data_IF_744178658793
#
_entry.id   IF_744178658793
#
_cell.length_a   1.000
_cell.length_b   1.000
_cell.length_c   1.000
_cell.angle_alpha   90.00
_cell.angle_beta   90.00
_cell.angle_gamma   90.00
#
_symmetry.space_group_name_H-M   'P 1'
#
loop_
_entity.id
_entity.type
_entity.pdbx_description
1 polymer ?
#
# COMPACT_ATOMS: atom_id res chain seq x y z
N UNK A 1 -10.72 -2.71 17.28
CA UNK A 1 -10.22 -2.87 16.43
C UNK A 1 -8.29 -2.40 16.69
N UNK A 2 -7.74 -2.46 15.84
CA UNK A 2 -5.64 -2.03 15.97
C UNK A 2 -5.57 -0.86 14.85
N UNK A 3 -4.85 -0.27 14.90
CA UNK A 3 -4.26 0.40 14.28
C UNK A 3 -2.82 -0.63 13.40
N UNK A 4 -2.90 -0.33 12.27
CA UNK A 4 -2.33 -1.44 11.56
C UNK A 4 -1.45 -0.98 10.34
N UNK A 5 -0.23 -1.42 10.04
CA UNK A 5 0.56 -1.27 8.80
C UNK A 5 0.20 -1.76 7.78
N UNK A 6 -0.75 -0.75 6.87
CA UNK A 6 -1.94 -1.39 5.28
C UNK A 6 -0.53 -1.28 4.30
N UNK A 7 0.19 -2.51 4.05
CA UNK A 7 0.65 -2.23 2.96
C UNK A 7 1.00 -3.23 1.93
N UNK A 8 0.56 -3.47 0.55
CA UNK A 8 0.85 -5.66 -0.19
C UNK A 8 1.83 -6.06 0.67
N UNK A 9 2.75 -5.58 0.72
CA UNK A 9 3.92 -6.61 1.22
C UNK A 9 3.41 -7.60 2.75
N UNK A 10 2.39 -6.44 3.51
CA UNK A 10 1.68 -7.60 4.56
C UNK A 10 0.33 -8.21 4.30
N UNK A 11 0.27 -8.01 2.97
CA UNK A 11 -0.98 -9.00 2.07
C UNK A 11 -0.70 -10.05 1.86
N UNK A 12 -0.84 -11.41 2.11
CA UNK A 12 -1.30 -12.46 1.97
C UNK A 12 -2.13 -13.43 0.85
N UNK A 13 -1.63 -14.01 0.69
CA UNK A 13 -3.15 -15.10 -0.40
C UNK A 13 -3.24 -16.20 0.65
N UNK A 14 -4.04 -16.88 0.67
CA UNK A 14 -3.78 -17.94 1.66
C UNK A 14 -3.63 -18.94 0.97
N UNK A 15 -2.62 -19.94 1.30
CA UNK A 15 -2.40 -21.24 1.19
C UNK A 15 -3.11 -21.97 0.72
N UNK A 16 -3.05 -23.55 -0.30
CA UNK A 16 -3.92 -24.38 -0.27
C UNK A 16 -4.08 -24.85 0.89
N UNK A 17 -5.37 -25.38 0.59
CA UNK A 17 -6.45 -26.02 1.95
C UNK A 17 -5.63 -27.41 2.58
N UNK A 18 -4.97 -28.11 1.91
CA UNK A 18 -4.28 -28.94 2.90
C UNK A 18 -2.89 -28.87 3.08
N UNK A 19 -2.37 -28.02 2.79
CA UNK A 19 -1.11 -27.21 3.29
C UNK A 19 -0.19 -27.31 4.63
N UNK A 20 -1.32 -27.76 5.53
CA UNK A 20 -0.83 -27.28 6.73
C UNK A 20 -1.53 -28.75 7.26
N UNK A 21 -1.47 -29.64 6.54
CA UNK A 21 -1.48 -31.42 7.14
C UNK A 21 -0.61 -32.01 6.04
N UNK A 22 0.11 -31.33 5.51
CA UNK A 22 1.00 -32.43 5.07
C UNK A 22 2.57 -32.43 6.42
N UNK A 23 2.97 -33.46 6.27
CA UNK A 23 4.01 -33.73 7.03
C UNK A 23 5.45 -32.87 5.97
N UNK A 24 6.41 -32.92 7.10
CA UNK A 24 7.91 -32.06 6.57
C UNK A 24 8.14 -33.38 5.00
N UNK A 25 7.94 -34.27 5.39
CA UNK A 25 8.51 -35.66 4.46
C UNK A 25 7.46 -35.07 3.09
N UNK A 26 6.32 -35.25 3.48
CA UNK A 26 5.61 -34.98 1.81
C UNK A 26 5.22 -33.65 1.66
N UNK A 27 5.64 -32.80 2.12
CA UNK A 27 6.25 -31.18 1.85
C UNK A 27 7.22 -30.86 0.51
N UNK A 28 8.40 -31.96 1.13
CA UNK A 28 9.54 -31.98 0.42
C UNK A 28 9.35 -33.06 -0.69
N UNK A 29 8.70 -34.28 -0.35
CA UNK A 29 8.53 -34.96 -1.76
C UNK A 29 7.39 -33.94 -3.03
N UNK A 30 6.94 -33.45 -2.97
CA UNK A 30 5.70 -32.32 -3.34
C UNK A 30 6.45 -31.03 -4.04
N UNK A 31 6.80 -30.41 -3.51
CA UNK A 31 7.96 -29.17 -3.34
C UNK A 31 9.53 -29.29 -3.69
N UNK A 32 9.59 -30.52 -3.38
CA UNK A 32 11.49 -30.43 -3.13
C UNK A 32 11.93 -29.99 -1.70
N UNK A 33 13.11 -30.69 -1.76
CA UNK A 33 14.17 -29.93 -0.45
C UNK A 33 14.64 -28.64 -0.88
N UNK A 34 14.49 -28.19 0.23
CA UNK A 34 14.99 -26.24 0.13
C UNK A 34 16.63 -26.57 -0.19
N UNK A 35 16.58 -25.48 -1.39
CA UNK A 35 17.51 -24.89 -1.93
C UNK A 35 18.42 -24.06 -1.01
N UNK A 36 19.98 -24.18 -1.01
CA UNK A 36 20.68 -23.03 -0.58
C UNK A 36 21.62 -22.06 -1.11
N UNK A 37 21.84 -21.02 -1.26
CA UNK A 37 22.79 -20.22 -1.61
C UNK A 37 23.53 -19.33 -0.67
N UNK A 38 24.76 -19.77 -1.08
CA UNK A 38 25.77 -19.15 -0.41
C UNK A 38 25.84 -17.30 -0.47
N UNK A 39 26.43 -17.24 0.89
CA UNK A 39 25.98 -15.83 0.99
C UNK A 39 27.47 -15.08 0.76
N UNK A 40 27.82 -14.48 0.01
CA UNK A 40 28.97 -13.69 -0.03
C UNK A 40 29.23 -12.09 0.00
N UNK A 41 30.31 -11.80 0.33
CA UNK A 41 30.27 -10.24 0.35
C UNK A 41 30.78 -9.54 -1.06
N UNK A 42 30.17 -8.83 -1.71
CA UNK A 42 30.78 -8.26 -2.83
C UNK A 42 31.98 -7.58 -2.93
N UNK A 43 32.67 -7.60 -1.61
CA UNK A 43 34.29 -7.22 -1.60
C UNK A 43 35.29 -8.34 -1.28
N UNK A 44 34.49 -9.63 -1.15
CA UNK A 44 35.14 -10.72 -1.41
C UNK A 44 35.71 -11.15 -0.24
N UNK A 45 35.81 -10.13 1.24
CA UNK A 45 35.86 -10.82 2.36
C UNK A 45 34.92 -11.29 2.97
N UNK A 46 35.64 -12.16 4.13
CA UNK A 46 35.09 -13.47 4.95
C UNK A 46 33.89 -12.77 5.66
N UNK A 47 32.88 -13.39 6.04
CA UNK A 47 31.52 -12.94 6.85
C UNK A 47 31.85 -12.65 8.27
N UNK A 48 31.04 -11.69 8.75
CA UNK A 48 31.21 -11.24 9.91
C UNK A 48 30.74 -12.89 10.83
N UNK A 49 30.59 -12.79 12.03
CA UNK A 49 30.19 -14.38 13.08
C UNK A 49 28.74 -14.11 13.04
N UNK A 50 28.21 -12.47 12.82
CA UNK A 50 26.54 -12.85 13.08
C UNK A 50 26.12 -12.41 11.66
N UNK A 51 26.93 -12.80 10.53
CA UNK A 51 25.87 -13.10 9.20
C UNK A 51 25.97 -14.30 8.75
N UNK A 52 24.72 -15.05 8.81
CA UNK A 52 24.40 -16.62 8.18
C UNK A 52 25.56 -17.13 6.76
N UNK A 53 25.88 -17.67 6.73
CA UNK A 53 26.81 -18.51 6.10
C UNK A 53 26.16 -18.72 4.31
N UNK A 54 24.75 -19.37 4.48
CA UNK A 54 23.57 -20.01 3.63
C UNK A 54 22.08 -19.19 3.91
N UNK A 55 21.56 -18.82 2.48
CA UNK A 55 20.64 -18.58 2.64
C UNK A 55 19.14 -19.50 1.75
N UNK A 56 18.25 -19.41 2.56
CA UNK A 56 17.39 -21.02 1.88
C UNK A 56 16.31 -20.12 0.59
N UNK A 57 16.62 -20.36 -0.56
CA UNK A 57 15.69 -19.76 -1.69
C UNK A 57 14.13 -19.74 -1.09
N UNK A 58 13.19 -18.53 -1.89
CA UNK A 58 11.96 -18.84 -1.20
C UNK A 58 10.96 -20.04 -2.17
N UNK A 59 10.39 -20.86 -1.75
CA UNK A 59 10.03 -22.04 -2.55
C UNK A 59 8.43 -21.48 -3.27
N UNK A 60 8.70 -22.15 -4.35
CA UNK A 60 7.22 -21.86 -4.92
C UNK A 60 6.43 -22.65 -5.12
N UNK A 61 5.18 -22.54 -4.20
CA UNK A 61 4.26 -23.34 -3.92
C UNK A 61 3.39 -23.66 -5.58
N UNK A 62 3.52 -23.43 -6.77
CA UNK A 62 3.23 -23.90 -8.14
C UNK A 62 2.14 -23.23 -8.52
N UNK A 63 1.82 -22.32 -7.36
CA UNK A 63 0.34 -21.49 -8.82
C UNK A 63 1.06 -20.03 -8.82
N UNK A 64 0.91 -19.83 -10.54
CA UNK A 64 0.79 -18.18 -10.72
C UNK A 64 0.17 -17.09 -11.12
N UNK A 65 -0.05 -15.95 -10.72
CA UNK A 65 -0.32 -15.24 -10.60
C UNK A 65 -1.69 -14.99 -11.50
N UNK A 66 -1.30 -15.56 -13.00
CA UNK A 66 -2.10 -15.54 -14.30
C UNK A 66 -3.34 -16.88 -13.62
N UNK A 67 -2.80 -18.06 -13.05
CA UNK A 67 -3.64 -19.09 -12.90
C UNK A 67 -4.11 -18.93 -11.16
N UNK A 68 -4.42 -17.95 -11.02
CA UNK A 68 -5.15 -17.76 -9.60
C UNK A 68 -6.94 -17.48 -9.70
N UNK A 69 -7.66 -17.83 -9.11
CA UNK A 69 -8.89 -17.55 -9.30
C UNK A 69 -9.36 -16.86 -7.95
N UNK A 70 -10.87 -16.78 -8.06
CA UNK A 70 -11.32 -16.17 -6.96
C UNK A 70 -11.67 -16.58 -5.83
N UNK A 71 -11.75 -17.29 -6.34
CA UNK A 71 -11.32 -18.80 -4.82
C UNK A 71 -10.42 -19.15 -4.18
N UNK A 72 -9.00 -18.62 -4.92
CA UNK A 72 -7.83 -18.58 -4.08
C UNK A 72 -7.58 -17.27 -3.76
N UNK A 73 -8.17 -16.12 -4.41
CA UNK A 73 -7.81 -15.08 -3.41
C UNK A 73 -8.66 -14.71 -2.22
N UNK A 74 -8.10 -15.11 -1.68
CA UNK A 74 -8.71 -14.38 0.20
C UNK A 74 -7.53 -13.61 0.51
N UNK A 75 -7.66 -12.53 0.61
CA UNK A 75 -6.32 -11.69 1.17
C UNK A 75 -6.19 -11.93 2.62
N UNK A 76 -5.50 -12.19 3.22
CA UNK A 76 -4.93 -12.18 4.77
C UNK A 76 -4.03 -11.27 5.11
N UNK A 77 -4.42 -9.86 6.17
CA UNK A 77 -3.29 -9.15 6.81
C UNK A 77 -2.38 -9.92 7.61
N UNK A 78 -1.67 -9.96 7.56
CA UNK A 78 -0.43 -10.44 8.60
C UNK A 78 0.73 -9.10 9.14
N UNK A 79 1.41 -9.77 9.88
CA UNK A 79 2.38 -8.89 10.47
C UNK A 79 1.85 -7.80 11.44
N UNK A 80 1.48 -8.18 12.55
CA UNK A 80 0.47 -7.20 13.41
C UNK A 80 2.16 -6.78 14.60
N UNK A 81 3.16 -6.94 14.08
CA UNK A 81 4.23 -6.43 15.08
C UNK A 81 3.61 -4.77 15.03
N UNK A 82 3.72 -4.64 14.67
CA UNK A 82 3.65 -2.74 14.58
C UNK A 82 2.06 -2.49 15.10
N UNK A 83 1.12 -3.41 15.81
CA UNK A 83 -0.12 -3.27 15.55
C UNK A 83 -0.21 -2.62 17.08
N UNK A 84 -0.97 -1.64 17.09
CA UNK A 84 -1.62 -0.93 18.57
C UNK A 84 -2.97 -0.91 18.63
N UNK A 85 -3.62 -0.61 20.00
CA UNK A 85 -5.36 -0.45 19.85
C UNK A 85 -5.46 1.07 20.14
N UNK A 86 -5.67 1.66 19.47
CA UNK A 86 -5.77 3.19 19.55
C UNK A 86 -6.57 3.89 21.04
N UNK A 87 -7.59 2.92 20.98
CA UNK A 87 -8.51 3.13 22.33
C UNK A 87 -8.12 2.76 24.03
N UNK A 88 -7.07 2.33 23.77
CA UNK A 88 -6.33 1.58 25.12
C UNK A 88 -4.43 2.20 25.04
N UNK A 89 -3.89 2.71 24.14
CA UNK A 89 -2.56 2.82 24.00
C UNK A 89 -2.54 3.92 23.62
N UNK A 90 -1.81 5.00 23.23
CA UNK A 90 -1.14 6.29 22.34
C UNK A 90 -0.09 5.83 21.78
N UNK A 91 -0.25 6.18 20.81
CA UNK A 91 1.45 5.61 19.63
C UNK A 91 0.81 6.96 18.99
N UNK A 92 2.20 7.96 19.18
CA UNK A 92 2.17 9.42 18.41
C UNK A 92 2.59 8.96 17.61
N UNK A 93 3.08 9.87 16.40
CA UNK A 93 3.47 10.45 14.73
C UNK A 93 4.56 10.49 14.62
N UNK A 94 5.27 10.48 15.49
CA UNK A 94 6.99 10.29 15.49
C UNK A 94 7.15 8.81 15.51
N UNK A 95 6.33 7.96 16.32
CA UNK A 95 6.79 6.64 16.99
C UNK A 95 6.05 5.43 15.60
N UNK A 96 5.73 6.27 14.18
CA UNK A 96 5.13 5.77 12.98
C UNK A 96 5.94 4.75 12.66
N UNK A 97 6.08 3.86 12.37
CA UNK A 97 7.17 2.80 11.66
C UNK A 97 6.85 2.14 9.70
N UNK A 98 5.41 3.09 10.02
CA UNK A 98 5.00 2.38 8.34
C UNK A 98 5.80 3.30 7.23
N UNK A 99 6.18 2.41 6.35
CA UNK A 99 7.43 2.92 5.20
C UNK A 99 6.36 4.33 4.50
N UNK A 100 7.50 5.36 4.67
CA UNK A 100 7.09 6.51 4.40
C UNK A 100 5.96 6.82 2.93
N UNK A 101 5.54 5.81 1.73
CA UNK A 101 4.90 5.63 0.86
C UNK A 101 3.55 5.37 1.14
N UNK A 102 3.57 4.43 2.08
CA UNK A 102 1.96 4.27 2.87
C UNK A 102 1.50 4.97 3.90
N UNK A 103 2.43 5.95 4.52
CA UNK A 103 2.38 6.48 5.84
C UNK A 103 1.61 7.76 5.41
N UNK A 104 0.52 7.87 7.04
CA UNK A 104 -0.22 9.00 6.67
C UNK A 104 0.55 10.38 7.05
N UNK A 105 0.20 11.68 6.57
CA UNK A 105 0.85 12.70 6.57
C UNK A 105 0.90 13.12 7.68
N UNK A 106 -0.13 13.06 8.75
CA UNK A 106 -0.08 13.71 10.42
C UNK A 106 0.92 12.97 10.85
N UNK A 107 1.62 11.76 10.62
CA UNK A 107 2.92 11.12 11.16
C UNK A 107 4.11 11.97 11.03
N UNK A 108 4.04 12.60 10.16
CA UNK A 108 5.30 13.67 9.94
C UNK A 108 5.12 15.23 10.31
N UNK A 109 3.91 15.56 10.08
CA UNK A 109 3.53 17.07 10.12
C UNK A 109 3.03 17.46 11.64
N UNK A 110 2.51 16.41 11.93
CA UNK A 110 2.14 16.54 13.75
C UNK A 110 2.21 15.08 14.47
N UNK A 111 4.18 15.08 14.53
CA UNK A 111 4.43 14.05 15.75
C UNK A 111 4.36 13.65 16.84
N UNK A 112 4.01 14.65 17.30
CA UNK A 112 2.93 14.49 18.81
C UNK A 112 1.87 14.36 18.76
N UNK A 113 1.36 14.18 17.66
CA UNK A 113 -0.49 13.99 17.73
C UNK A 113 -0.58 12.19 17.86
N UNK A 114 -1.52 11.91 18.45
CA UNK A 114 -2.04 10.31 18.17
C UNK A 114 -1.96 9.68 16.39
N UNK A 115 -1.84 8.93 16.52
CA UNK A 115 -2.00 7.72 15.52
C UNK A 115 -3.29 7.30 15.89
N UNK A 116 -4.27 7.48 14.66
CA UNK A 116 -5.94 6.74 15.08
C UNK A 116 -5.93 5.76 13.55
N UNK A 117 -7.11 4.97 14.08
CA UNK A 117 -7.49 4.32 12.72
C UNK A 117 -7.83 5.11 11.33
N UNK A 118 -7.35 6.57 11.20
CA UNK A 118 -7.62 7.10 10.19
C UNK A 118 -6.41 7.07 9.53
N UNK A 119 -4.93 7.11 10.41
CA UNK A 119 -3.79 6.93 9.51
C UNK A 119 -4.03 5.29 9.38
N UNK A 120 -4.82 4.49 9.33
CA UNK A 120 -4.84 3.00 8.55
C UNK A 120 -5.49 3.30 7.54
N UNK A 121 -6.60 3.70 7.43
CA UNK A 121 -8.01 4.66 6.24
C UNK A 121 -7.10 5.29 5.10
N UNK A 122 -5.93 6.04 5.53
CA UNK A 122 -5.05 6.72 4.02
C UNK A 122 -3.94 5.17 3.48
N UNK A 123 -3.72 5.05 4.61
CA UNK A 123 -2.40 3.45 4.27
C UNK A 123 -3.49 2.44 3.05
N UNK A 124 -5.02 1.88 3.52
CA UNK A 124 -5.77 1.21 3.20
C UNK A 124 -6.01 2.03 1.28
N UNK A 125 -6.01 3.35 1.61
CA UNK A 125 -6.55 3.59 0.41
C UNK A 125 -5.08 3.23 -0.74
N UNK A 126 -4.10 3.88 -0.18
CA UNK A 126 -2.66 3.53 -0.98
C UNK A 126 -2.66 1.95 -1.29
N UNK A 127 -3.08 1.21 -0.62
CA UNK A 127 -3.08 -0.09 -1.30
C UNK A 127 -4.34 -0.50 -1.81
N UNK A 128 -5.65 0.05 -2.25
CA UNK A 128 -6.65 -0.11 -2.65
C UNK A 128 -6.19 0.31 -3.87
N UNK A 129 -5.59 1.61 -4.32
CA UNK A 129 -5.55 1.93 -5.75
C UNK A 129 -4.03 1.04 -6.21
N UNK A 130 -3.34 0.40 -5.35
CA UNK A 130 -2.12 -0.33 -6.04
C UNK A 130 -2.85 -1.85 -6.60
N UNK A 131 -4.07 -2.16 -5.92
CA UNK A 131 -4.78 -3.55 -6.29
C UNK A 131 -5.18 -3.14 -7.28
N UNK A 132 -5.63 -1.98 -7.76
CA UNK A 132 -6.64 -2.01 -8.91
C UNK A 132 -5.65 -1.33 -10.52
N UNK A 133 -4.24 -0.65 -9.59
CA UNK A 133 -4.00 -0.34 -10.65
C UNK A 133 -2.32 -1.14 -11.06
N UNK A 134 -2.42 -2.04 -10.67
CA UNK A 134 -1.50 -2.76 -10.21
C UNK A 134 0.67 -1.58 -10.22
N UNK A 135 0.25 -0.67 -9.92
CA UNK A 135 0.75 0.25 -9.50
C UNK A 135 0.84 1.40 -8.35
N UNK A 136 1.75 1.56 -7.65
CA UNK A 136 1.58 2.76 -6.45
C UNK A 136 1.03 4.26 -6.53
N UNK A 137 0.02 4.32 -5.84
CA UNK A 137 -0.41 6.24 -6.14
C UNK A 137 0.95 6.74 -6.09
N UNK A 138 2.03 6.75 -4.84
CA UNK A 138 3.18 7.37 -4.54
C UNK A 138 4.34 6.49 -4.71
N UNK A 139 5.12 6.88 -5.07
CA UNK A 139 6.38 5.95 -5.17
C UNK A 139 6.99 5.65 -3.85
N UNK A 140 6.91 3.90 -4.18
CA UNK A 140 7.77 3.44 -3.33
C UNK A 140 8.97 2.81 -3.49
N UNK A 141 9.70 3.69 -4.32
CA UNK A 141 11.12 3.24 -4.12
C UNK A 141 11.59 4.07 -2.86
N UNK A 142 13.03 3.87 -2.66
CA UNK A 142 13.81 4.23 -1.33
C UNK A 142 14.49 5.89 -1.92
N UNK A 143 13.41 6.91 -1.44
CA UNK A 143 14.06 8.01 -1.89
C UNK A 143 13.39 9.07 -0.27
N UNK A 144 14.20 10.19 -0.49
CA UNK A 144 13.98 11.28 1.16
C UNK A 144 12.34 11.74 0.97
N UNK A 145 11.92 11.60 2.24
CA UNK A 145 10.73 11.83 2.60
C UNK A 145 10.02 12.79 2.42
N UNK A 146 10.86 13.90 2.10
CA UNK A 146 10.35 15.24 1.34
C UNK A 146 9.62 14.95 -0.33
N UNK A 147 10.36 14.26 -0.89
CA UNK A 147 9.64 13.54 -2.26
C UNK A 147 8.49 13.13 -2.20
N UNK A 148 8.37 12.49 -1.13
CA UNK A 148 6.59 11.43 -0.83
C UNK A 148 6.12 12.75 -0.94
N UNK A 149 6.43 13.78 0.05
CA UNK A 149 5.17 14.64 0.40
C UNK A 149 5.34 15.66 -0.80
N UNK A 150 5.83 16.00 -1.47
CA UNK A 150 5.78 16.57 -2.79
C UNK A 150 4.95 15.57 -3.74
N UNK A 151 4.94 14.70 -4.06
CA UNK A 151 3.59 13.74 -4.80
C UNK A 151 2.29 13.53 -3.87
N UNK A 152 2.63 13.50 -2.65
CA UNK A 152 1.27 14.10 -1.97
C UNK A 152 0.77 15.55 -2.17
N UNK A 153 1.01 16.69 -2.40
CA UNK A 153 0.75 17.66 -2.72
C UNK A 153 0.55 18.11 -4.57
N UNK A 154 1.22 16.83 -5.24
CA UNK A 154 1.18 16.91 -6.93
C UNK A 154 -0.36 16.34 -7.29
N UNK A 155 -0.59 15.38 -5.88
CA UNK A 155 -2.11 14.47 -6.70
C UNK A 155 -3.19 15.15 -5.80
N UNK A 156 -2.87 15.22 -4.51
CA UNK A 156 -3.95 15.99 -3.72
C UNK A 156 -4.10 17.09 -3.61
N UNK A 157 -3.44 17.81 -4.45
CA UNK A 157 -3.45 19.55 -4.27
C UNK A 157 -2.87 20.15 -2.95
N UNK A 158 -3.46 21.06 -2.29
CA UNK A 158 -2.40 22.17 -1.80
C UNK A 158 -2.75 21.12 -0.26
N UNK A 159 -1.52 21.26 0.65
CA UNK A 159 -2.27 20.42 1.81
C UNK A 159 -2.41 21.42 2.80
N UNK A 160 -2.48 21.87 4.17
CA UNK A 160 -3.10 22.08 5.22
C UNK A 160 -2.00 23.18 5.87
N UNK A 161 -2.01 24.84 5.79
CA UNK A 161 -1.30 25.91 6.05
C UNK A 161 -0.37 25.90 7.17
N UNK A 162 -0.75 25.15 7.92
CA UNK A 162 0.07 24.91 8.92
C UNK A 162 1.18 24.05 9.31
N UNK A 163 0.53 22.55 8.10
CA UNK A 163 1.82 21.49 7.21
C UNK A 163 2.77 22.48 6.15
N UNK A 164 2.28 23.26 5.90
CA UNK A 164 3.47 23.56 4.50
C UNK A 164 3.97 24.44 5.61
N UNK A 165 3.93 25.23 6.70
CA UNK A 165 4.57 26.18 6.85
C UNK A 165 5.50 25.08 7.35
N UNK A 166 5.26 24.33 8.16
CA UNK A 166 6.14 23.18 8.83
C UNK A 166 7.41 22.40 7.73
N UNK A 167 7.02 22.60 6.53
CA UNK A 167 7.76 21.47 5.31
C UNK A 167 8.94 22.58 5.31
N UNK A 168 9.83 22.31 5.65
CA UNK A 168 11.37 22.73 5.66
C UNK A 168 12.25 22.40 4.57
N UNK A 169 11.42 21.49 3.86
CA UNK A 169 12.13 20.71 2.58
C UNK A 169 11.57 21.06 1.24
N UNK A 170 10.34 21.56 1.11
CA UNK A 170 9.37 22.29 0.39
C UNK A 170 10.14 23.29 -1.18
N UNK A 171 11.27 24.20 -0.29
CA UNK A 171 11.94 25.15 -1.32
C UNK A 171 12.37 24.16 -2.59
N UNK A 172 12.63 23.06 -2.68
CA UNK A 172 12.92 22.41 -3.47
C UNK A 172 12.04 21.53 -4.65
N UNK A 173 10.98 21.67 -4.64
CA UNK A 173 9.19 21.14 -5.30
C UNK A 173 9.04 22.41 -5.64
N UNK A 174 9.01 23.47 -4.75
CA UNK A 174 7.78 24.46 -5.11
C UNK A 174 8.52 25.74 -4.36
N UNK A 175 7.93 26.95 -5.23
CA UNK A 175 8.39 28.00 -4.56
C UNK A 175 7.08 28.63 -3.87
N UNK A 176 7.36 29.72 -3.31
CA UNK A 176 6.23 30.79 -1.97
C UNK A 176 4.95 30.44 -2.65
N UNK A 177 4.30 30.99 -3.44
CA UNK A 177 3.32 30.69 -3.95
C UNK A 177 2.57 29.43 -4.27
N UNK A 178 2.94 28.21 -3.95
CA UNK A 178 3.08 26.98 -3.94
C UNK A 178 2.99 26.43 -5.35
N UNK A 179 3.74 27.25 -6.28
CA UNK A 179 3.59 26.17 -7.47
C UNK A 179 4.74 25.66 -7.55
N UNK A 180 4.57 24.76 -9.19
CA UNK A 180 6.35 23.83 -9.10
C UNK A 180 7.43 24.36 -9.49
N UNK A 181 8.72 24.45 -8.91
CA UNK A 181 9.65 24.88 -9.81
C UNK A 181 10.32 24.18 -10.71
N UNK A 182 10.77 25.08 -11.61
CA UNK A 182 11.12 24.66 -13.12
C UNK A 182 12.03 23.28 -12.92
N UNK A 183 13.04 23.38 -11.84
CA UNK A 183 13.60 22.04 -12.15
C UNK A 183 12.98 20.88 -11.32
N UNK A 184 11.75 21.49 -10.74
CA UNK A 184 10.85 19.78 -10.38
C UNK A 184 9.83 19.63 -11.56
N UNK A 185 9.57 20.52 -12.34
CA UNK A 185 8.43 19.90 -13.37
C UNK A 185 9.36 18.86 -14.47
N UNK A 186 10.04 18.41 -14.31
CA UNK A 186 10.55 17.22 -15.29
C UNK A 186 10.29 16.11 -14.53
N UNK A 187 10.29 16.25 -13.51
CA UNK A 187 9.91 14.67 -12.21
C UNK A 187 8.65 14.60 -11.65
N UNK A 188 7.99 15.69 -12.17
CA UNK A 188 6.37 16.16 -11.00
C UNK A 188 5.95 14.88 -11.22
N UNK A 189 5.19 14.75 -10.15
CA UNK A 189 3.90 13.12 -10.00
C UNK A 189 2.87 13.46 -10.80
N UNK A 190 2.27 13.27 -11.50
CA UNK A 190 1.16 13.08 -12.24
C UNK A 190 0.01 13.09 -11.35
N UNK A 191 -0.73 14.15 -11.72
CA UNK A 191 -2.08 14.41 -10.79
C UNK A 191 -2.99 14.04 -11.12
N UNK A 192 -3.62 13.50 -9.71
CA UNK A 192 -4.37 12.38 -9.33
C UNK A 192 -5.76 11.88 -10.41
N UNK A 193 -6.37 12.27 -11.45
CA UNK A 193 -7.04 12.09 -12.85
C UNK A 193 -6.17 11.08 -13.76
N UNK A 194 -4.83 12.15 -13.79
CA UNK A 194 -4.23 11.27 -14.37
C UNK A 194 -3.49 10.74 -14.13
N UNK A 195 -2.90 10.35 -13.26
CA UNK A 195 -2.41 9.02 -12.28
C UNK A 195 -3.58 8.04 -12.58
N UNK A 196 -4.54 8.17 -12.41
CA UNK A 196 -5.54 6.95 -13.31
C UNK A 196 -5.95 6.63 -14.30
N UNK A 197 -5.81 7.86 -15.24
CA UNK A 197 -5.60 7.26 -16.80
C UNK A 197 -4.23 6.62 -16.65
N UNK A 198 -2.84 7.03 -16.65
CA UNK A 198 -1.90 6.15 -16.55
C UNK A 198 -1.87 5.00 -15.71
N UNK A 199 -2.05 4.55 -14.51
CA UNK A 199 -2.00 3.90 -14.04
C UNK A 199 -3.07 2.40 -13.48
N UNK A 200 -4.03 2.65 -14.56
CA UNK A 200 -5.08 2.06 -13.96
C UNK A 200 -5.86 1.76 -15.21
N UNK A 201 -5.99 2.62 -16.34
CA UNK A 201 -7.25 2.64 -17.33
C UNK A 201 -6.27 2.23 -18.48
N UNK A 202 -4.94 2.84 -18.10
CA UNK A 202 -4.65 2.36 -19.58
C UNK A 202 -3.83 0.59 -19.22
N UNK A 203 -3.45 0.39 -18.26
CA UNK A 203 -3.59 -1.13 -18.45
C UNK A 203 -4.36 -1.77 -18.09
N UNK A 204 -5.60 -2.19 -17.93
CA UNK A 204 -7.01 -2.11 -18.07
C UNK A 204 -7.62 -2.10 -19.38
N UNK A 205 -7.19 -1.16 -20.21
CA UNK A 205 -7.63 -1.18 -21.75
C UNK A 205 -6.78 -2.18 -22.46
N UNK A 206 -5.96 -2.50 -21.88
CA UNK A 206 -5.35 -3.50 -22.69
C UNK A 206 -5.10 -5.37 -21.55
N UNK A 207 -5.90 -5.55 -20.84
CA UNK A 207 -6.18 -6.80 -20.16
C UNK A 207 -7.44 -7.00 -19.47
N UNK A 208 -7.88 -5.92 -19.22
CA UNK A 208 -9.59 -6.22 -18.37
C UNK A 208 -10.75 -5.56 -18.68
N UNK A 209 -10.61 -4.52 -19.79
CA UNK A 209 -11.69 -3.86 -20.11
C UNK A 209 -11.22 -2.14 -19.68
N UNK A 210 -12.57 -1.46 -19.44
CA UNK A 210 -12.67 -0.44 -19.18
C UNK A 210 -13.40 -0.05 -17.23
N UNK A 211 -12.94 0.48 -16.74
CA UNK A 211 -13.49 1.40 -15.80
C UNK A 211 -14.11 2.46 -16.53
N UNK A 212 -15.64 2.20 -16.64
CA UNK A 212 -16.54 3.16 -16.92
C UNK A 212 -16.61 4.79 -16.08
N UNK A 213 -16.98 5.90 -16.73
CA UNK A 213 -16.88 7.19 -15.88
C UNK A 213 -17.74 7.26 -14.94
N UNK A 214 -18.94 6.38 -14.76
CA UNK A 214 -19.59 6.65 -13.20
C UNK A 214 -18.53 6.19 -12.55
N UNK A 215 -18.59 4.59 -12.69
CA UNK A 215 -17.71 3.88 -11.46
C UNK A 215 -16.13 4.44 -11.22
N UNK A 216 -15.61 5.02 -11.90
CA UNK A 216 -14.05 5.65 -12.21
C UNK A 216 -14.23 7.20 -11.23
N UNK A 217 -15.76 8.10 -11.26
CA UNK A 217 -15.99 9.17 -10.62
C UNK A 217 -16.02 8.74 -9.00
N UNK A 218 -16.95 7.71 -8.84
CA UNK A 218 -17.31 6.96 -7.35
C UNK A 218 -15.80 6.63 -7.18
N UNK A 219 -15.20 5.82 -7.14
CA UNK A 219 -14.40 5.36 -7.14
C UNK A 219 -12.89 6.40 -6.96
N UNK A 220 -12.67 7.34 -7.76
CA UNK A 220 -11.91 8.65 -7.20
C UNK A 220 -12.54 9.97 -5.95
N UNK A 221 -14.01 9.37 -5.53
CA UNK A 221 -14.08 10.06 -4.75
C UNK A 221 -13.86 9.75 -3.58
N UNK A 222 -13.80 8.38 -3.13
CA UNK A 222 -13.91 7.41 -1.98
C UNK A 222 -12.06 7.65 -1.78
N UNK A 223 -11.67 7.37 -2.84
CA UNK A 223 -9.79 6.97 -2.47
C UNK A 223 -9.88 8.83 -2.16
N UNK A 224 -10.01 9.65 -3.22
CA UNK A 224 -9.13 11.25 -2.40
C UNK A 224 -10.06 11.40 -1.02
N UNK A 225 -11.21 11.10 -0.54
CA UNK A 225 -11.66 11.23 0.88
C UNK A 225 -10.90 10.43 1.66
N UNK A 226 -10.41 9.04 1.69
CA UNK A 226 -9.95 8.66 2.48
C UNK A 226 -7.91 8.92 2.51
N UNK A 227 -7.68 9.56 1.32
CA UNK A 227 -6.25 10.23 0.88
C UNK A 227 -6.53 12.15 1.99
N UNK A 228 -7.83 12.17 2.41
CA UNK A 228 -7.74 13.79 2.91
C UNK A 228 -6.57 13.81 3.81
N UNK A 229 -5.58 14.99 3.47
CA UNK A 229 -4.73 14.87 4.69
C UNK A 229 -5.01 15.38 6.20
N UNK A 230 -5.92 15.94 6.52
CA UNK A 230 -6.57 15.73 8.02
C UNK A 230 -7.29 14.24 8.50
N UNK A 231 -6.40 13.95 9.07
CA UNK A 231 -7.61 12.81 9.91
C UNK A 231 -8.69 12.29 10.47
N UNK A 232 -9.30 13.72 10.52
CA UNK A 232 -10.50 13.74 11.15
C UNK A 232 -11.37 14.08 9.64
N UNK A 233 -10.82 14.42 8.72
CA UNK A 233 -11.74 14.50 7.37
C UNK A 233 -11.56 12.94 6.70
N UNK A 234 -11.09 12.17 6.98
CA UNK A 234 -11.34 11.10 6.60
C UNK A 234 -12.21 10.12 6.82
N UNK A 235 -12.71 9.05 6.09
CA UNK A 235 -14.07 8.32 6.68
C UNK A 235 -13.39 7.13 7.19
N UNK A 236 -14.20 6.70 7.91
CA UNK A 236 -14.38 5.36 8.40
C UNK A 236 -13.79 4.28 7.86
N UNK A 237 -13.77 3.23 8.21
CA UNK A 237 -13.71 1.87 7.58
C UNK A 237 -15.42 1.38 7.27
N UNK A 238 -16.10 1.90 7.94
CA UNK A 238 -17.61 1.16 7.76
C UNK A 238 -18.29 2.47 6.62
N UNK A 239 -18.02 3.82 6.92
CA UNK A 239 -18.39 4.95 5.73
C UNK A 239 -17.62 4.27 4.60
N UNK A 240 -16.74 3.70 4.65
CA UNK A 240 -16.09 3.26 3.16
C UNK A 240 -16.64 2.33 2.75
N UNK A 241 -16.53 1.04 3.26
CA UNK A 241 -17.89 -0.06 3.48
C UNK A 241 -19.28 0.36 2.85
N UNK A 242 -19.44 1.18 3.04
CA UNK A 242 -21.20 1.99 2.71
C UNK A 242 -20.77 2.82 1.36
N UNK A 243 -19.39 3.20 0.97
CA UNK A 243 -19.53 4.18 0.07
C UNK A 243 -19.81 3.67 -1.47
N UNK A 244 -20.41 4.41 -2.14
CA UNK A 244 -21.33 3.97 -3.40
C UNK A 244 -20.52 2.82 -4.48
N UNK A 245 -18.68 3.21 -4.33
CA UNK A 245 -18.12 2.48 -5.29
C UNK A 245 -18.15 0.83 -4.48
N UNK A 246 -18.31 0.89 -3.19
CA UNK A 246 -18.23 -0.59 -2.46
C UNK A 246 -19.54 -1.53 -2.65
N UNK A 247 -20.89 -0.17 -2.91
CA UNK A 247 -22.18 -1.07 -3.07
C UNK A 247 -22.65 -1.44 -4.17
N UNK A 248 -22.19 -0.47 -5.39
CA UNK A 248 -22.89 -0.51 -6.54
C UNK A 248 -21.47 -1.78 -7.45
N UNK A 249 -20.09 -1.62 -7.07
CA UNK A 249 -18.96 -2.42 -7.45
C UNK A 249 -18.20 -3.60 -7.31
N UNK A 250 -17.45 -3.34 -5.89
CA UNK A 250 -16.52 -4.07 -5.44
C UNK A 250 -17.65 -5.29 -4.24
N UNK A 251 -18.87 -4.76 -3.74
CA UNK A 251 -19.14 -5.89 -3.09
C UNK A 251 -19.97 -7.18 -4.16
N UNK A 252 -20.60 -6.76 -5.38
CA UNK A 252 -21.48 -7.13 -5.50
C UNK A 252 -20.05 -8.31 -6.29
N UNK A 253 -19.17 -7.92 -6.59
CA UNK A 253 -17.98 -8.42 -7.44
C UNK A 253 -17.54 -9.78 -6.22
N UNK A 254 -17.69 -9.42 -4.86
CA UNK A 254 -17.07 -10.17 -4.06
C UNK A 254 -17.79 -11.00 -3.96
N UNK A 255 -19.40 -10.79 -3.99
CA UNK A 255 -20.46 -11.59 -3.28
C UNK A 255 -20.61 -12.62 -5.06
N UNK A 256 -20.41 -12.45 -6.23
CA UNK A 256 -20.36 -12.78 -6.95
C UNK A 256 -18.90 -14.28 -6.94
N UNK A 257 -18.00 -13.73 -6.65
CA UNK A 257 -16.71 -14.09 -6.13
C UNK A 257 -17.02 -15.74 -5.27
N UNK A 258 -17.64 -15.50 -4.18
CA UNK A 258 -17.92 -16.59 -3.25
C UNK A 258 -19.03 -17.68 -4.33
N UNK A 259 -19.89 -17.26 -4.52
CA UNK A 259 -20.67 -18.07 -5.60
C UNK A 259 -20.07 -19.11 -6.38
N UNK A 260 -18.60 -18.58 -7.05
CA UNK A 260 -17.62 -19.39 -7.92
C UNK A 260 -16.87 -19.98 -7.18
N UNK A 261 -16.56 -19.95 -5.96
CA UNK A 261 -15.43 -20.50 -4.74
C UNK A 261 -16.40 -21.98 -4.08
N UNK A 262 -17.77 -22.40 -4.80
CA UNK A 262 -18.25 -23.33 -3.71
C UNK A 262 -18.76 -23.99 -5.00
#
# INVERSE_FOLDING_TARGET
MFGLDIHLNNVLIKLPSNFHTLSVKELYEKYGEPETVLITRCDGKPLPPNVPAKAVKPLFLGKYAETLTLADVRPLLSDFGEAFAPASEIRLGKDCHTPPAFRAPEARFDPQGPLTYSSDVWSLATAIWEIVGMKPIFSTDIMPEDETVAQHMDVLGPMPQEWWQRWEGRSKFFTEDGRPTEAYLENRWPPFEESFEIDIQKWRRKWRGVIEEEEKAVFLDVIRRMLAFRPEERPTAEDVLESEWMIKWALPDYEQSLHLSR
#
